data_IF_699847418987
#
_entry.id   IF_699847418987
#
_cell.length_a   1.000
_cell.length_b   1.000
_cell.length_c   1.000
_cell.angle_alpha   90.00
_cell.angle_beta   90.00
_cell.angle_gamma   90.00
#
_symmetry.space_group_name_H-M   'P 1'
#
loop_
_entity.id
_entity.type
_entity.pdbx_description
1 polymer ?
#
# COMPACT_ATOMS: atom_id res chain seq x y z
N UNK A 1 -15.73 -18.93 17.60
CA UNK A 1 -15.58 -18.66 15.57
C UNK A 1 -16.02 -16.94 15.63
N UNK A 2 -17.08 -16.50 16.39
CA UNK A 2 -17.22 -15.20 16.33
C UNK A 2 -16.07 -14.04 16.76
N UNK A 3 -15.58 -14.61 18.45
CA UNK A 3 -14.44 -13.45 18.83
C UNK A 3 -13.02 -14.17 17.61
N UNK A 4 -13.08 -14.82 16.50
CA UNK A 4 -11.32 -14.95 15.84
C UNK A 4 -11.57 -14.06 14.74
N UNK A 5 -12.90 -13.47 13.91
CA UNK A 5 -13.28 -12.72 13.34
C UNK A 5 -13.28 -10.89 13.89
N UNK A 6 -13.76 -11.10 14.54
CA UNK A 6 -13.76 -9.36 15.64
C UNK A 6 -12.09 -8.89 15.79
N UNK A 7 -11.29 -10.23 16.20
CA UNK A 7 -9.95 -9.67 16.31
C UNK A 7 -8.81 -9.38 15.60
N UNK A 8 -9.56 -10.23 14.27
CA UNK A 8 -9.07 -10.11 12.79
C UNK A 8 -9.41 -8.32 11.91
N UNK A 9 -10.79 -8.34 12.77
CA UNK A 9 -11.14 -6.80 11.90
C UNK A 9 -11.01 -5.70 12.54
N UNK A 10 -10.82 -5.84 13.88
CA UNK A 10 -9.93 -4.81 14.23
C UNK A 10 -8.06 -4.60 14.00
N UNK A 11 -7.70 -5.55 14.03
CA UNK A 11 -6.02 -5.59 13.34
C UNK A 11 -5.99 -5.11 12.19
N UNK A 12 -6.85 -5.24 11.40
CA UNK A 12 -7.39 -4.83 10.07
C UNK A 12 -7.56 -3.38 9.51
N UNK A 13 -8.51 -3.26 10.56
CA UNK A 13 -8.80 -1.79 10.39
C UNK A 13 -7.44 -0.61 11.05
N UNK A 14 -7.28 -1.42 11.92
CA UNK A 14 -5.74 -0.48 12.54
C UNK A 14 -4.39 -0.50 11.84
N UNK A 15 -4.09 -1.63 10.62
CA UNK A 15 -3.61 -1.76 9.30
C UNK A 15 -4.00 -0.63 8.28
N UNK A 16 -5.12 -0.66 8.14
CA UNK A 16 -5.19 0.40 7.60
C UNK A 16 -5.14 1.74 7.54
N UNK A 17 -5.48 2.13 8.92
CA UNK A 17 -5.05 3.52 9.63
C UNK A 17 -3.63 4.01 9.47
N UNK A 18 -2.82 2.73 9.60
CA UNK A 18 -1.11 2.99 9.49
C UNK A 18 -1.04 3.04 7.93
N UNK A 19 -1.08 2.37 7.16
CA UNK A 19 -0.77 2.14 5.90
C UNK A 19 -1.11 3.72 5.02
N UNK A 20 -2.47 4.18 5.48
CA UNK A 20 -3.14 5.31 5.02
C UNK A 20 -2.57 6.87 5.47
N UNK A 21 -1.72 6.47 6.67
CA UNK A 21 -0.74 7.68 7.50
C UNK A 21 0.08 8.12 5.76
N UNK A 22 0.14 7.23 4.59
CA UNK A 22 0.94 7.98 3.73
C UNK A 22 0.43 8.90 3.30
N UNK A 23 -0.72 9.51 3.11
CA UNK A 23 -1.63 9.55 2.28
C UNK A 23 -1.47 11.40 2.87
N UNK A 24 -0.64 11.71 3.71
CA UNK A 24 -0.54 12.82 5.00
C UNK A 24 1.07 12.94 5.06
N UNK A 25 1.63 12.17 4.75
CA UNK A 25 3.79 12.26 5.10
C UNK A 25 3.67 13.63 3.88
N UNK A 26 4.65 13.94 3.66
CA UNK A 26 5.32 15.06 2.83
C UNK A 26 5.93 14.58 1.18
N UNK A 27 5.88 15.02 0.26
CA UNK A 27 6.35 14.19 -0.66
C UNK A 27 7.92 13.80 -0.87
N UNK A 28 8.54 14.29 0.37
CA UNK A 28 10.04 13.42 -0.20
C UNK A 28 10.10 11.76 0.83
N UNK A 29 8.93 12.24 1.88
CA UNK A 29 8.77 10.58 2.38
C UNK A 29 7.95 9.86 1.67
N UNK A 30 7.69 10.45 0.96
CA UNK A 30 6.92 9.40 0.09
C UNK A 30 7.41 8.76 -1.65
N UNK A 31 8.36 10.01 -2.39
CA UNK A 31 9.30 9.52 -3.44
C UNK A 31 10.49 8.98 -2.59
N UNK A 32 11.19 8.87 -0.90
CA UNK A 32 12.03 7.73 -0.60
C UNK A 32 11.64 6.38 -0.56
N UNK A 33 10.50 6.41 0.07
CA UNK A 33 9.67 5.32 -0.15
C UNK A 33 9.60 4.53 -1.46
N UNK A 34 9.21 5.16 -2.90
CA UNK A 34 9.45 4.89 -4.22
C UNK A 34 10.47 4.21 -4.35
N UNK A 35 11.81 4.97 -4.43
CA UNK A 35 12.95 4.65 -4.58
C UNK A 35 13.24 3.55 -3.58
N UNK A 36 12.82 3.16 -2.59
CA UNK A 36 13.50 1.98 -2.00
C UNK A 36 12.91 0.42 -1.51
N UNK A 37 11.30 0.82 -2.24
CA UNK A 37 10.86 -0.06 -2.35
C UNK A 37 10.28 -0.32 -3.55
N UNK A 38 10.77 -2.46 -3.87
CA UNK A 38 10.21 -2.57 -5.01
C UNK A 38 8.89 -2.16 -5.65
N UNK A 39 8.32 -2.01 -7.06
CA UNK A 39 7.05 -1.69 -8.03
C UNK A 39 6.26 -2.89 -7.57
N UNK A 40 7.11 -4.01 -7.40
CA UNK A 40 5.82 -4.96 -7.44
C UNK A 40 5.18 -4.70 -6.56
N UNK A 41 6.07 -4.79 -4.98
CA UNK A 41 5.14 -4.38 -3.47
C UNK A 41 4.09 -3.28 -3.55
N UNK A 42 4.02 -2.35 -4.01
CA UNK A 42 3.65 -1.07 -4.28
C UNK A 42 2.47 -1.80 -5.02
N UNK A 43 2.48 -2.52 -5.98
CA UNK A 43 1.69 -3.11 -6.59
C UNK A 43 0.44 -4.24 -6.04
N UNK A 44 1.14 -4.43 -4.46
CA UNK A 44 -0.16 -5.27 -3.67
C UNK A 44 -0.21 -4.37 -2.73
N UNK A 45 0.54 -3.59 -2.28
CA UNK A 45 0.31 -2.97 -1.28
C UNK A 45 -1.14 -1.76 -1.55
N UNK A 46 -1.25 -1.33 -2.74
CA UNK A 46 -2.14 -0.40 -3.08
C UNK A 46 -3.34 -1.08 -3.62
N UNK A 47 -3.75 -2.68 -3.23
CA UNK A 47 -4.68 -3.12 -3.47
C UNK A 47 -5.88 -3.05 -2.62
N UNK A 48 -7.30 -2.67 -2.73
CA UNK A 48 -8.14 -2.29 -1.84
C UNK A 48 -7.79 -0.72 -0.66
N UNK A 49 -6.73 -0.10 -1.19
CA UNK A 49 -6.29 1.07 -0.80
C UNK A 49 -7.41 2.29 -1.03
N UNK A 50 -8.14 3.00 -0.02
CA UNK A 50 -8.84 4.36 -0.32
C UNK A 50 -8.03 5.33 -1.65
N UNK A 51 -8.88 5.80 -2.19
CA UNK A 51 -8.32 6.45 -3.52
C UNK A 51 -7.68 7.84 -3.03
N UNK A 52 -7.91 8.18 -1.83
CA UNK A 52 -6.87 9.05 -1.39
C UNK A 52 -5.78 8.99 -1.28
N UNK A 53 -5.14 7.76 -0.43
CA UNK A 53 -4.22 7.14 -0.88
C UNK A 53 -3.46 6.92 -1.83
N UNK A 54 -4.18 6.46 -2.53
CA UNK A 54 -3.47 5.85 -4.53
C UNK A 54 -3.80 6.83 -5.05
N UNK A 55 -3.55 8.18 -5.18
CA UNK A 55 -3.67 9.28 -5.42
C UNK A 55 -2.37 10.12 -4.78
N UNK A 56 -2.23 10.19 -3.80
CA UNK A 56 -1.09 10.82 -3.14
C UNK A 56 0.44 10.02 -3.50
N UNK A 57 0.07 8.36 -3.39
CA UNK A 57 1.10 7.68 -4.31
C UNK A 57 1.28 7.91 -5.36
N UNK A 58 0.62 8.02 -6.43
CA UNK A 58 0.83 8.81 -7.77
C UNK A 58 1.23 10.04 -8.28
N UNK A 59 0.77 10.85 -7.34
CA UNK A 59 1.12 12.20 -7.36
C UNK A 59 2.84 12.23 -7.42
N UNK A 60 3.34 11.83 -6.96
CA UNK A 60 4.96 11.50 -6.87
C UNK A 60 5.87 10.75 -7.46
N UNK A 61 5.17 9.92 -8.41
CA UNK A 61 5.31 8.87 -9.80
C UNK A 61 5.50 9.71 -10.72
N UNK A 62 6.72 9.86 -11.69
CA UNK A 62 6.94 9.81 -13.14
C UNK A 62 6.30 9.26 -13.71
N UNK A 63 5.33 9.86 -14.84
CA UNK A 63 4.15 8.78 -15.80
C UNK A 63 4.24 7.71 -16.13
N UNK A 64 5.59 7.69 -16.71
CA UNK A 64 6.09 5.97 -16.86
C UNK A 64 5.73 5.22 -15.57
N UNK A 65 6.01 5.46 -14.52
CA UNK A 65 5.95 4.56 -13.49
C UNK A 65 4.74 3.91 -13.32
N UNK A 66 4.00 5.07 -13.05
CA UNK A 66 2.41 4.55 -13.47
C UNK A 66 1.96 3.45 -13.84
N UNK A 67 2.17 4.58 -15.29
CA UNK A 67 2.06 2.87 -16.18
C UNK A 67 2.56 1.96 -16.64
N UNK A 68 3.89 1.33 -15.35
CA UNK A 68 4.30 0.11 -15.25
C UNK A 68 3.55 -0.28 -14.30
N UNK A 69 3.06 0.61 -13.23
CA UNK A 69 2.76 0.39 -11.94
C UNK A 69 1.01 -0.37 -11.89
N UNK A 70 0.33 -0.14 -13.04
CA UNK A 70 -1.08 -0.44 -13.38
C UNK A 70 -0.75 -1.51 -14.26
N UNK A 71 0.19 -2.06 -15.28
CA UNK A 71 0.04 -2.69 -16.27
C UNK A 71 0.46 -4.31 -14.87
N UNK A 72 1.58 -3.83 -13.65
CA UNK A 72 2.07 -4.81 -12.75
C UNK A 72 0.29 -5.41 -12.04
N UNK A 73 -0.05 -4.66 -11.61
CA UNK A 73 -1.23 -4.14 -10.95
C UNK A 73 -2.50 -5.20 -11.51
N UNK A 74 -2.48 -4.95 -12.73
CA UNK A 74 -3.57 -5.32 -13.61
C UNK A 74 -3.19 -7.02 -13.93
N UNK A 75 -2.11 -7.26 -14.01
CA UNK A 75 -0.90 -8.84 -13.97
C UNK A 75 -0.62 -9.90 -12.84
N UNK A 76 -1.10 -9.30 -11.50
CA UNK A 76 -1.29 -9.65 -10.21
C UNK A 76 -2.49 -9.98 -10.33
N UNK A 77 -3.70 -10.19 -10.82
CA UNK A 77 -4.51 -10.97 -10.76
C UNK A 77 -5.03 -10.76 -9.00
N UNK A 78 -6.56 -11.67 -8.27
CA UNK A 78 -6.16 -11.56 -7.32
C UNK A 78 -5.09 -11.79 -5.80
N UNK A 79 -5.11 -10.87 -5.35
CA UNK A 79 -4.48 -11.15 -4.66
C UNK A 79 -4.64 -11.75 -2.41
N UNK A 80 -4.42 -12.60 -1.78
CA UNK A 80 -4.88 -12.76 -0.38
C UNK A 80 -5.06 -11.60 0.36
N UNK A 81 -6.02 -11.03 1.21
CA UNK A 81 -5.68 -10.15 2.01
C UNK A 81 -4.44 -9.51 2.99
N UNK A 82 -3.72 -10.87 3.77
CA UNK A 82 -2.86 -11.72 4.31
C UNK A 82 -1.56 -11.17 3.91
N UNK A 83 -1.51 -11.43 2.32
CA UNK A 83 -0.06 -10.80 1.96
C UNK A 83 -0.38 -9.18 1.39
N UNK A 84 -1.22 -8.66 1.23
CA UNK A 84 -1.48 -7.03 1.28
C UNK A 84 -0.99 -6.92 2.43
N UNK A 85 -1.72 -7.19 3.47
CA UNK A 85 -1.21 -6.82 4.81
C UNK A 85 0.55 -6.81 5.07
N UNK A 86 0.96 -7.88 4.67
CA UNK A 86 2.54 -8.33 4.90
C UNK A 86 3.50 -7.28 4.10
N UNK A 87 2.69 -6.92 3.07
CA UNK A 87 3.87 -5.96 2.14
C UNK A 87 3.61 -4.46 2.87
N UNK A 88 2.45 -4.33 3.14
CA UNK A 88 1.73 -2.57 4.09
C UNK A 88 2.78 -2.53 5.07
N UNK A 89 3.09 -3.65 5.78
CA UNK A 89 3.98 -3.67 7.26
C UNK A 89 4.98 -3.12 6.63
N UNK A 90 5.77 -4.06 6.14
CA UNK A 90 7.33 -4.23 5.27
C UNK A 90 7.45 -2.80 4.83
N UNK A 91 6.83 -2.53 4.25
CA UNK A 91 6.46 -0.42 3.83
C UNK A 91 6.80 -0.02 4.79
N UNK A 92 5.64 0.16 5.65
CA UNK A 92 5.86 0.95 6.93
C UNK A 92 7.24 0.70 7.93
N UNK A 93 7.76 -0.64 7.48
CA UNK A 93 8.98 -0.91 8.27
C UNK A 93 10.42 -0.29 7.85
N UNK A 94 10.25 0.21 6.43
CA UNK A 94 11.34 1.26 5.88
C UNK A 94 11.20 2.38 5.88
N UNK A 95 9.66 3.30 6.49
CA UNK A 95 9.63 4.40 6.41
C UNK A 95 10.04 4.80 8.04
N UNK A 96 10.38 6.60 7.83
CA UNK A 96 10.84 6.98 9.25
C UNK A 96 9.71 7.06 10.33
#
# INVERSE_FOLDING_TARGET
MRERDEEVLEQLQDEMYDFFILSRQNEEVRRRLLDEVPMEDWAVALKGTEALLRRSIYAVMPKRQVQQLEAITARLGPVPVSRIEQIRREIMGIGP
#
